data_IF_174930053093
#
_entry.id   IF_174930053093
#
_cell.length_a   1.000
_cell.length_b   1.000
_cell.length_c   1.000
_cell.angle_alpha   90.00
_cell.angle_beta   90.00
_cell.angle_gamma   90.00
#
_symmetry.space_group_name_H-M   'P 1'
#
loop_
_entity.id
_entity.type
_entity.pdbx_description
1 polymer ?
#
# COMPACT_ATOMS: atom_id res chain seq x y z
N UNK A 1 -17.43 -47.71 -12.35
CA UNK A 1 -16.94 -46.99 -10.99
C UNK A 1 -17.43 -45.85 -11.76
N UNK A 2 -18.06 -45.32 -10.95
CA UNK A 2 -18.84 -43.72 -11.14
C UNK A 2 -17.80 -42.94 -10.43
N UNK A 3 -17.13 -42.19 -11.58
CA UNK A 3 -16.10 -41.15 -11.10
C UNK A 3 -16.83 -40.32 -10.56
N UNK A 4 -16.68 -40.47 -8.97
CA UNK A 4 -16.75 -39.32 -8.12
C UNK A 4 -16.85 -37.83 -8.52
N UNK A 5 -17.44 -36.89 -8.59
CA UNK A 5 -17.38 -35.76 -8.81
C UNK A 5 -16.73 -34.90 -7.93
N UNK A 6 -15.34 -34.64 -7.72
CA UNK A 6 -14.80 -33.86 -6.62
C UNK A 6 -15.08 -32.14 -6.86
N UNK A 7 -16.01 -32.09 -5.99
CA UNK A 7 -15.96 -30.26 -6.35
C UNK A 7 -15.19 -29.33 -4.93
N UNK A 8 -13.91 -28.97 -5.44
CA UNK A 8 -12.84 -27.96 -4.66
C UNK A 8 -14.26 -26.62 -4.53
N UNK A 9 -14.69 -25.69 -3.75
CA UNK A 9 -15.47 -25.06 -3.31
C UNK A 9 -13.99 -23.89 -3.32
N UNK A 10 -14.63 -22.72 -4.14
CA UNK A 10 -13.18 -21.46 -4.05
C UNK A 10 -13.61 -21.14 -2.40
N UNK A 11 -12.21 -20.66 -1.86
CA UNK A 11 -11.98 -19.94 -0.66
C UNK A 11 -12.32 -18.86 -1.13
N UNK A 12 -13.26 -18.01 -0.50
CA UNK A 12 -13.57 -16.39 -0.28
C UNK A 12 -13.31 -16.41 1.06
N UNK A 13 -12.75 -15.08 1.73
CA UNK A 13 -12.27 -14.44 2.59
C UNK A 13 -14.02 -14.06 3.18
N UNK A 14 -13.78 -14.35 4.81
CA UNK A 14 -14.94 -14.05 5.40
C UNK A 14 -15.05 -12.71 6.00
N UNK A 15 -15.74 -12.14 7.27
CA UNK A 15 -15.71 -11.04 7.16
C UNK A 15 -14.62 -11.08 8.66
N UNK A 16 -14.18 -12.61 8.82
CA UNK A 16 -13.12 -12.34 10.31
C UNK A 16 -11.80 -12.15 9.52
N UNK A 17 -11.80 -12.58 8.36
CA UNK A 17 -10.42 -12.82 7.40
C UNK A 17 -10.79 -11.27 6.89
N UNK A 18 -11.14 -10.92 6.57
CA UNK A 18 -11.38 -8.85 5.85
C UNK A 18 -10.83 -8.36 7.39
N UNK A 19 -11.67 -8.63 8.43
CA UNK A 19 -11.15 -8.17 9.38
C UNK A 19 -9.44 -7.79 10.14
N UNK A 20 -9.19 -9.66 9.35
CA UNK A 20 -7.93 -9.18 10.03
C UNK A 20 -7.24 -8.92 8.62
N UNK A 21 -7.23 -9.06 7.79
CA UNK A 21 -6.13 -7.98 6.70
C UNK A 21 -6.36 -6.84 7.16
N UNK A 22 -7.81 -6.11 7.51
CA UNK A 22 -7.63 -4.43 7.76
C UNK A 22 -6.62 -3.97 8.97
N UNK A 23 -6.44 -5.36 10.07
CA UNK A 23 -5.70 -4.89 11.28
C UNK A 23 -4.42 -5.53 10.97
N UNK A 24 -4.00 -5.84 10.02
CA UNK A 24 -2.80 -5.89 9.50
C UNK A 24 -2.19 -4.39 8.92
N UNK A 25 -2.85 -3.50 8.42
CA UNK A 25 -2.65 -2.80 7.92
C UNK A 25 -2.33 -1.49 9.26
N UNK A 26 -3.42 -1.81 9.97
CA UNK A 26 -3.24 -0.69 11.38
C UNK A 26 -1.94 -1.09 11.95
N UNK A 27 -1.45 -2.03 12.69
CA UNK A 27 -0.44 -2.26 12.88
C UNK A 27 0.60 -2.29 12.26
N UNK A 28 0.70 -2.62 11.03
CA UNK A 28 1.89 -2.33 10.36
C UNK A 28 2.43 -0.58 10.00
N UNK A 29 1.30 0.28 9.80
CA UNK A 29 1.01 1.67 9.73
C UNK A 29 2.35 2.29 10.20
N UNK A 30 1.60 3.24 11.31
CA UNK A 30 2.87 3.99 12.16
C UNK A 30 3.88 3.88 12.82
N UNK A 31 4.03 2.88 13.38
CA UNK A 31 4.90 1.96 13.89
C UNK A 31 6.33 1.97 13.07
N UNK A 32 5.74 1.50 12.09
CA UNK A 32 6.79 0.90 11.02
C UNK A 32 7.22 2.19 10.31
N UNK A 33 6.78 3.23 9.95
CA UNK A 33 7.40 4.55 9.01
C UNK A 33 7.40 5.44 10.27
N UNK A 34 7.60 5.58 11.48
CA UNK A 34 7.77 6.37 12.27
C UNK A 34 9.65 5.76 13.01
N UNK A 35 9.65 4.51 12.87
CA UNK A 35 10.94 4.00 12.99
C UNK A 35 11.72 3.47 12.02
N UNK A 36 11.04 3.75 10.38
CA UNK A 36 12.01 3.91 9.75
C UNK A 36 12.51 5.05 9.64
N UNK A 37 12.06 6.26 9.80
CA UNK A 37 12.27 7.65 9.98
C UNK A 37 13.36 8.13 10.77
N UNK A 38 13.08 7.58 11.52
CA UNK A 38 13.49 7.80 13.08
C UNK A 38 14.99 6.86 12.84
N UNK A 39 15.13 5.75 12.36
CA UNK A 39 16.46 5.19 12.37
C UNK A 39 17.31 5.33 10.99
N UNK A 40 16.59 5.62 9.70
CA UNK A 40 17.23 6.05 8.76
C UNK A 40 17.90 7.77 9.04
N UNK A 41 17.04 8.96 9.46
CA UNK A 41 17.56 9.92 9.92
C UNK A 41 19.45 9.92 10.91
N UNK A 42 18.94 9.08 11.78
CA UNK A 42 20.15 8.82 12.42
C UNK A 42 21.03 8.28 12.06
N UNK A 43 21.31 7.57 11.08
CA UNK A 43 22.42 7.05 10.13
C UNK A 43 22.70 8.15 9.11
N UNK A 44 21.94 9.09 8.72
CA UNK A 44 21.88 10.28 7.82
C UNK A 44 22.68 11.63 8.32
N UNK A 45 23.19 11.33 10.03
CA UNK A 45 23.75 12.81 10.48
C UNK A 45 25.21 12.87 9.75
N UNK A 46 24.91 14.76 9.77
CA UNK A 46 25.94 14.76 9.47
C UNK A 46 25.59 15.76 7.56
N UNK A 47 24.29 15.26 7.19
CA UNK A 47 23.74 15.87 6.16
C UNK A 47 22.94 16.51 6.51
N UNK A 48 22.09 17.66 5.71
CA UNK A 48 21.46 18.78 5.96
C UNK A 48 20.05 17.79 5.79
N UNK A 49 19.12 18.60 6.57
CA UNK A 49 17.67 18.49 6.68
C UNK A 49 16.69 17.40 5.04
N UNK A 50 17.33 18.72 4.45
CA UNK A 50 16.74 18.51 2.79
C UNK A 50 17.14 17.15 2.10
N UNK A 51 18.31 17.16 2.54
CA UNK A 51 19.24 15.59 1.68
C UNK A 51 18.44 14.27 2.64
N UNK A 52 18.63 14.12 3.80
CA UNK A 52 17.75 13.65 5.06
C UNK A 52 16.54 13.39 4.53
N UNK A 53 15.41 13.98 4.37
CA UNK A 53 14.22 13.89 4.18
C UNK A 53 14.25 12.88 2.11
N UNK A 54 15.00 13.60 1.69
CA UNK A 54 14.41 13.34 0.13
C UNK A 54 15.28 11.64 0.39
N UNK A 55 16.26 11.00 1.33
CA UNK A 55 16.31 10.04 1.31
C UNK A 55 16.06 9.09 1.76
N UNK A 56 15.74 9.70 2.92
CA UNK A 56 14.40 8.49 4.11
C UNK A 56 13.06 8.43 4.13
N UNK A 57 12.68 10.08 3.54
CA UNK A 57 11.02 9.55 3.37
C UNK A 57 10.74 9.77 2.07
N UNK A 58 11.07 10.86 0.95
CA UNK A 58 11.02 10.03 -0.27
C UNK A 58 11.50 9.32 -1.42
N UNK A 59 12.50 8.27 -0.94
CA UNK A 59 12.78 7.20 -0.90
C UNK A 59 12.91 5.69 -0.53
N UNK A 60 13.63 6.21 0.61
CA UNK A 60 13.49 4.73 1.29
C UNK A 60 12.67 3.74 1.71
N UNK A 61 11.59 4.57 2.59
CA UNK A 61 10.80 4.87 3.33
C UNK A 61 9.66 4.33 2.50
N UNK A 62 9.33 4.75 1.39
CA UNK A 62 8.26 3.53 0.05
C UNK A 62 8.52 2.21 0.10
N UNK A 63 9.65 1.59 -0.32
CA UNK A 63 10.41 0.29 -0.32
C UNK A 63 9.67 -0.65 0.51
N UNK A 64 10.00 -0.11 1.97
CA UNK A 64 9.58 -0.92 3.06
C UNK A 64 8.13 -0.94 3.76
N UNK A 65 7.49 0.18 3.47
CA UNK A 65 6.00 0.50 3.30
C UNK A 65 4.93 -0.21 2.74
N UNK A 66 5.41 -0.11 1.03
CA UNK A 66 4.88 -0.92 0.08
C UNK A 66 4.96 -2.53 0.32
N UNK A 67 6.10 -2.99 0.88
CA UNK A 67 6.55 -4.27 1.07
C UNK A 67 5.32 -4.73 2.31
N UNK A 68 5.77 -4.00 3.55
CA UNK A 68 4.98 -4.21 5.01
C UNK A 68 3.59 -4.81 4.48
N UNK A 69 2.76 -3.58 3.88
CA UNK A 69 1.33 -3.67 3.44
C UNK A 69 0.92 -5.14 2.78
N UNK A 70 2.00 -5.45 1.79
CA UNK A 70 1.75 -6.63 1.14
C UNK A 70 2.16 -7.90 1.70
N UNK A 71 3.14 -7.77 2.40
CA UNK A 71 3.69 -9.09 3.42
C UNK A 71 2.99 -10.42 3.88
N UNK A 72 1.57 -9.82 4.45
CA UNK A 72 0.41 -11.11 4.84
C UNK A 72 0.44 -12.09 3.75
N UNK A 73 -0.22 -11.20 2.27
CA UNK A 73 -0.20 -12.24 1.41
C UNK A 73 0.35 -13.04 0.65
N UNK A 74 1.84 -12.92 0.80
CA UNK A 74 2.70 -13.86 0.33
C UNK A 74 1.96 -15.00 0.42
N UNK A 75 1.35 -15.69 2.11
CA UNK A 75 1.00 -16.66 1.76
C UNK A 75 -0.10 -17.40 1.87
N UNK A 76 -0.78 -16.69 0.90
CA UNK A 76 -2.60 -16.91 1.11
C UNK A 76 -2.23 -17.91 -0.34
N UNK A 77 -1.87 -18.93 -0.39
CA UNK A 77 -2.13 -19.88 -1.57
C UNK A 77 -3.71 -20.50 -1.25
N UNK A 78 -4.57 -20.64 -2.47
CA UNK A 78 -6.12 -21.29 -2.76
C UNK A 78 -6.69 -19.82 -2.83
N UNK A 79 -6.55 -18.79 -2.70
CA UNK A 79 -6.99 -17.27 -2.85
C UNK A 79 -7.89 -17.28 -4.53
N UNK A 80 -8.47 -16.89 -4.87
CA UNK A 80 -8.86 -16.17 -6.32
C UNK A 80 -7.88 -14.81 -6.16
N UNK A 81 -7.77 -14.36 -7.35
CA UNK A 81 -7.33 -13.20 -7.54
C UNK A 81 -7.97 -12.10 -7.15
N UNK A 82 -9.72 -12.04 -7.19
CA UNK A 82 -10.31 -11.12 -6.73
C UNK A 82 -10.36 -10.56 -5.15
N UNK A 83 -9.91 -11.97 -4.45
CA UNK A 83 -9.58 -11.74 -2.79
C UNK A 83 -8.50 -11.82 -2.39
N UNK A 84 -7.55 -11.67 -3.29
CA UNK A 84 -5.94 -11.49 -3.05
C UNK A 84 -6.16 -9.88 -3.08
N UNK A 85 -6.47 -9.28 -4.14
CA UNK A 85 -6.97 -8.00 -4.21
C UNK A 85 -7.78 -7.06 -3.68
N UNK A 86 -8.88 -7.73 -2.98
CA UNK A 86 -9.90 -7.31 -2.17
C UNK A 86 -8.97 -7.33 -0.88
N UNK A 87 -7.90 -8.03 -0.15
CA UNK A 87 -7.06 -8.16 1.17
C UNK A 87 -6.25 -7.14 0.71
N UNK A 88 -5.59 -6.57 -0.30
CA UNK A 88 -4.27 -6.22 -0.02
C UNK A 88 -5.19 -4.49 0.09
N UNK A 89 -6.83 -4.37 -0.67
CA UNK A 89 -7.00 -3.09 -0.64
C UNK A 89 -7.38 -2.85 1.22
N UNK A 90 -7.77 -3.80 1.90
CA UNK A 90 -8.19 -3.60 3.32
C UNK A 90 -7.20 -3.66 3.83
N UNK A 91 -5.53 -4.01 3.60
CA UNK A 91 -4.98 -3.73 4.06
C UNK A 91 -4.18 -2.19 4.13
N UNK A 92 -4.13 -1.72 2.75
CA UNK A 92 -3.90 -0.52 2.97
C UNK A 92 -4.92 1.00 3.14
N UNK A 93 -6.28 0.28 3.28
CA UNK A 93 -6.89 1.09 4.02
C UNK A 93 -6.85 1.13 5.79
N UNK A 94 -6.46 -0.38 6.59
CA UNK A 94 -6.02 -0.06 7.58
C UNK A 94 -5.01 0.94 8.02
N UNK A 95 -4.00 0.75 7.22
CA UNK A 95 -2.81 1.73 6.85
C UNK A 95 -3.07 3.26 6.54
N UNK A 96 -3.71 3.40 5.70
CA UNK A 96 -4.19 4.96 5.36
C UNK A 96 -5.21 5.54 6.64
N UNK A 97 -5.98 4.88 7.17
CA UNK A 97 -6.39 5.28 8.30
C UNK A 97 -5.90 5.85 9.63
N UNK A 98 -4.64 4.44 9.97
CA UNK A 98 -3.72 5.33 11.10
C UNK A 98 -3.09 6.09 11.03
N UNK A 99 -2.59 6.39 9.64
CA UNK A 99 -1.41 7.29 9.14
C UNK A 99 -2.04 9.00 8.97
N UNK A 100 -3.52 8.68 8.58
CA UNK A 100 -4.20 10.05 8.98
C UNK A 100 -4.86 10.51 10.45
N UNK A 101 -4.88 9.60 11.10
CA UNK A 101 -5.51 9.73 12.07
C UNK A 101 -3.69 10.09 12.89
N UNK A 102 -2.83 9.67 13.05
CA UNK A 102 -1.78 9.87 13.57
C UNK A 102 -1.08 11.78 12.93
N UNK A 103 -1.08 11.89 11.99
CA UNK A 103 -0.55 13.16 11.33
C UNK A 103 -1.53 14.40 11.87
N UNK A 104 -2.92 13.83 11.60
CA UNK A 104 -4.07 14.90 11.96
C UNK A 104 -3.61 15.04 13.44
N UNK A 105 -3.79 14.23 14.41
CA UNK A 105 -3.33 13.99 15.85
C UNK A 105 -1.73 15.24 16.31
N UNK A 106 -0.79 14.87 15.12
CA UNK A 106 0.28 15.72 15.43
C UNK A 106 0.49 17.48 14.79
N UNK A 107 -0.97 17.51 14.61
CA UNK A 107 -1.14 19.01 13.89
C UNK A 107 -1.29 19.43 12.32
N UNK A 108 -0.81 18.26 11.86
CA UNK A 108 -0.79 18.29 10.32
C UNK A 108 -2.21 18.31 9.16
N UNK A 109 -2.22 19.15 8.59
CA UNK A 109 -4.22 19.61 8.28
C UNK A 109 -4.36 18.75 7.83
N UNK A 110 -5.81 18.10 7.96
CA UNK A 110 -6.48 16.91 7.24
C UNK A 110 -6.28 16.75 5.71
N UNK A 111 -6.32 18.15 5.02
CA UNK A 111 -6.74 18.00 3.48
C UNK A 111 -5.03 17.66 3.32
N UNK A 112 -3.95 17.93 3.83
CA UNK A 112 -2.59 17.14 2.76
C UNK A 112 -2.86 15.70 3.37
N UNK A 113 -3.70 15.05 4.32
CA UNK A 113 -3.51 13.59 4.31
C UNK A 113 -4.77 12.63 4.03
N UNK A 114 -6.03 13.31 3.50
CA UNK A 114 -6.76 12.55 3.10
C UNK A 114 -6.55 12.09 1.17
N UNK A 115 -5.61 12.46 0.93
CA UNK A 115 -4.87 11.73 -0.49
C UNK A 115 -4.41 10.66 -0.38
N UNK A 116 -3.88 10.04 1.15
CA UNK A 116 -2.91 9.08 1.63
C UNK A 116 -4.68 8.19 1.86
N UNK A 117 -5.43 8.41 2.10
CA UNK A 117 -6.49 7.90 2.61
C UNK A 117 -6.97 6.87 1.00
N UNK A 118 -6.78 7.16 0.32
CA UNK A 118 -7.17 6.74 -0.87
C UNK A 118 -6.05 6.10 -1.85
N UNK A 119 -4.79 6.73 -1.61
CA UNK A 119 -3.35 5.83 -2.03
C UNK A 119 -3.29 4.38 -1.61
N UNK A 120 -3.04 4.56 -0.35
CA UNK A 120 -2.60 3.51 0.55
C UNK A 120 -3.77 2.48 -0.21
N UNK A 121 -4.83 2.15 -0.10
CA UNK A 121 -5.61 1.24 -0.85
C UNK A 121 -5.45 0.65 -1.86
N UNK A 122 -4.97 1.56 -2.75
CA UNK A 122 -4.69 1.44 -4.45
C UNK A 122 -3.12 0.98 -4.56
N UNK A 123 -2.07 1.30 -4.08
CA UNK A 123 -0.84 1.11 -4.20
C UNK A 123 -0.61 -0.04 -3.82
N UNK A 124 -1.03 -0.61 -2.52
CA UNK A 124 -1.46 -2.08 -1.76
C UNK A 124 -2.00 -2.97 -2.86
N UNK A 125 -3.43 -2.49 -3.05
CA UNK A 125 -4.21 -3.21 -4.13
C UNK A 125 -3.21 -3.46 -5.26
N UNK A 126 -2.14 -2.48 -5.87
CA UNK A 126 -1.32 -2.52 -6.94
C UNK A 126 -0.40 -4.19 -7.44
N UNK A 127 0.26 -3.73 -5.69
CA UNK A 127 1.42 -5.26 -5.43
C UNK A 127 0.42 -6.57 -5.11
N UNK A 128 -0.67 -6.08 -5.11
CA UNK A 128 -1.12 -7.38 -4.53
C UNK A 128 -1.84 -8.60 -5.65
N UNK A 129 -2.03 -7.01 -6.47
CA UNK A 129 -2.62 -8.16 -8.17
C UNK A 129 -1.18 -8.32 -8.42
N UNK A 130 0.00 -8.28 -8.58
CA UNK A 130 1.31 -8.69 -8.71
C UNK A 130 0.97 -10.10 -7.91
N UNK A 131 1.24 -9.93 -6.75
CA UNK A 131 1.40 -11.49 -6.22
C UNK A 131 -0.07 -12.54 -6.73
N UNK A 132 -1.46 -11.86 -7.05
CA UNK A 132 -2.11 -12.54 -7.42
C UNK A 132 -1.99 -13.35 -8.88
N UNK A 133 -0.92 -12.51 -9.75
CA UNK A 133 -0.65 -12.77 -11.10
C UNK A 133 0.42 -13.50 -11.32
N UNK A 134 1.11 -13.87 -9.94
CA UNK A 134 2.75 -14.38 -9.75
C UNK A 134 3.77 -13.63 -10.53
N UNK A 135 3.49 -12.40 -10.13
CA UNK A 135 4.25 -11.06 -10.94
C UNK A 135 4.90 -10.11 -9.83
N UNK A 136 5.36 -10.22 -8.32
CA UNK A 136 5.15 -9.48 -7.66
C UNK A 136 6.03 -7.98 -7.89
N UNK A 137 7.17 -8.51 -8.54
CA UNK A 137 8.24 -7.59 -8.21
C UNK A 137 7.68 -6.41 -9.46
N UNK A 138 7.37 -6.62 -10.54
CA UNK A 138 7.03 -5.35 -11.06
C UNK A 138 5.98 -4.38 -10.37
N UNK A 139 4.96 -5.28 -10.25
CA UNK A 139 3.75 -4.37 -9.49
C UNK A 139 4.16 -3.60 -8.07
N UNK A 140 5.12 -4.25 -7.66
CA UNK A 140 5.56 -3.80 -5.78
C UNK A 140 6.47 -2.91 -6.29
N UNK A 141 7.25 -2.79 -7.84
CA UNK A 141 8.38 -1.58 -7.84
C UNK A 141 7.29 -0.45 -8.91
N UNK A 142 6.52 -0.47 -9.36
CA UNK A 142 5.01 0.11 -9.35
C UNK A 142 4.87 1.16 -8.23
N UNK A 143 4.14 0.52 -7.50
CA UNK A 143 3.77 1.19 -6.11
C UNK A 143 4.58 1.52 -5.78
N UNK A 144 5.81 1.05 -5.20
CA UNK A 144 7.18 1.93 -4.33
C UNK A 144 7.25 3.72 -5.65
N UNK A 145 7.13 3.44 -7.00
CA UNK A 145 7.45 4.38 -7.46
C UNK A 145 6.11 5.76 -7.41
N UNK A 146 5.03 4.91 -7.46
CA UNK A 146 4.20 6.19 -6.89
C UNK A 146 4.28 7.02 -5.82
N UNK A 147 4.55 5.92 -4.34
CA UNK A 147 4.71 6.28 -3.51
C UNK A 147 5.70 7.33 -3.26
N UNK A 148 7.20 7.07 -4.18
CA UNK A 148 8.15 8.00 -4.02
C UNK A 148 8.00 9.24 -4.84
N UNK A 149 7.65 9.09 -5.80
CA UNK A 149 6.78 10.25 -6.77
C UNK A 149 6.29 11.18 -5.71
N UNK A 150 4.73 10.96 -5.14
CA UNK A 150 4.12 11.75 -4.19
C UNK A 150 5.10 12.20 -3.30
N UNK A 151 6.32 11.46 -2.21
CA UNK A 151 6.67 11.89 -1.13
C UNK A 151 8.05 12.84 -1.68
N UNK A 152 8.43 12.49 -2.62
CA UNK A 152 9.90 13.51 -3.79
C UNK A 152 9.26 14.63 -3.56
N UNK A 153 7.66 14.63 -4.38
CA UNK A 153 6.99 16.01 -4.85
C UNK A 153 6.40 16.59 -3.31
N UNK A 154 6.20 16.06 -2.54
CA UNK A 154 5.76 16.70 -1.07
C UNK A 154 6.88 17.31 -0.50
N UNK A 155 7.89 17.08 -0.93
CA UNK A 155 9.61 17.44 -0.34
C UNK A 155 10.10 18.83 -1.24
N UNK A 156 9.69 18.67 -2.52
CA UNK A 156 10.29 19.97 -3.18
C UNK A 156 9.60 20.61 -3.36
N UNK A 157 8.01 20.69 -3.72
CA UNK A 157 7.24 21.52 -3.48
C UNK A 157 6.99 22.16 -2.37
N UNK A 158 6.84 23.66 -3.02
CA UNK A 158 6.44 24.90 -1.45
C UNK A 158 4.49 25.12 -2.11
N UNK A 159 4.08 25.73 -0.96
CA UNK A 159 2.52 26.02 -1.02
C UNK A 159 1.44 25.14 -1.61
N UNK A 160 1.08 25.18 -2.01
CA UNK A 160 -0.34 24.48 -2.65
C UNK A 160 -0.23 23.72 -3.67
N UNK A 161 1.20 23.41 -4.28
CA UNK A 161 1.84 22.30 -5.07
C UNK A 161 1.90 20.82 -4.74
N UNK A 162 2.33 20.92 -3.91
CA UNK A 162 2.15 19.64 -2.82
C UNK A 162 0.99 18.49 -2.82
N UNK A 163 -0.22 19.60 -2.19
CA UNK A 163 -1.44 18.87 -2.80
C UNK A 163 -1.98 18.39 -3.96
N UNK A 164 -1.63 19.63 -4.40
CA UNK A 164 -2.34 19.47 -6.05
C UNK A 164 -1.38 18.57 -6.97
N UNK A 165 -0.39 17.79 -6.67
CA UNK A 165 0.64 17.13 -7.10
C UNK A 165 0.04 15.81 -6.05
N UNK A 166 -0.14 15.65 -4.74
CA UNK A 166 -0.28 14.73 -4.42
C UNK A 166 -2.10 13.84 -5.25
N UNK A 167 -3.02 14.86 -5.55
CA UNK A 167 -4.38 14.76 -5.78
C UNK A 167 -4.19 13.56 -7.15
N UNK A 168 -2.88 14.38 -7.86
CA UNK A 168 -2.77 13.96 -9.50
C UNK A 168 -2.22 12.24 -9.22
N UNK A 169 -1.48 12.70 -8.42
CA UNK A 169 -0.13 10.76 -8.14
C UNK A 169 -1.40 10.14 -7.90
N UNK A 170 -2.32 10.39 -6.92
CA UNK A 170 -3.73 9.25 -6.21
C UNK A 170 -4.42 9.22 -7.19
N UNK A 171 -4.60 10.13 -7.62
CA UNK A 171 -5.33 9.53 -9.17
C UNK A 171 -5.43 8.65 -10.18
N UNK A 172 -3.98 8.93 -10.59
CA UNK A 172 -3.57 8.31 -11.55
C UNK A 172 -3.38 6.47 -10.82
N UNK A 173 -2.98 6.58 -9.41
CA UNK A 173 -2.66 5.03 -8.99
C UNK A 173 -3.88 4.39 -8.91
N UNK A 174 -5.13 5.11 -8.20
CA UNK A 174 -6.58 4.60 -8.25
C UNK A 174 -6.81 4.29 -9.96
N UNK A 175 -6.58 5.28 -10.55
CA UNK A 175 -6.95 4.50 -12.10
C UNK A 175 -6.64 3.34 -12.55
N UNK A 176 -4.98 2.99 -12.14
CA UNK A 176 -4.35 2.52 -12.64
C UNK A 176 -4.75 0.73 -11.88
N UNK A 177 -4.84 1.17 -10.47
CA UNK A 177 -5.62 -0.37 -9.55
C UNK A 177 -7.31 -0.46 -10.38
N UNK A 178 -8.27 0.27 -10.81
CA UNK A 178 -9.43 0.29 -11.12
C UNK A 178 -9.46 -0.68 -12.64
N UNK A 179 -8.65 -0.44 -13.37
CA UNK A 179 -8.00 -1.27 -14.40
C UNK A 179 -7.53 -2.60 -14.38
N UNK A 180 -6.65 -2.66 -13.18
CA UNK A 180 -6.35 -4.05 -12.69
C UNK A 180 -6.97 -4.84 -12.49
N UNK A 181 -8.19 -3.78 -11.17
CA UNK A 181 -9.27 -4.75 -10.90
C UNK A 181 -10.36 -5.47 -12.00
N UNK A 182 -10.01 -4.95 -12.56
CA UNK A 182 -10.79 -4.95 -13.84
C UNK A 182 -10.71 -6.46 -14.69
N UNK A 183 -9.28 -6.57 -14.29
CA UNK A 183 -8.88 -7.92 -14.95
C UNK A 183 -8.54 -8.55 -14.72
N UNK A 184 -9.22 -8.78 -13.11
CA UNK A 184 -8.75 -10.31 -12.03
C UNK A 184 -10.07 -11.28 -12.20
N UNK A 185 -9.93 -12.23 -12.45
CA UNK A 185 -10.72 -13.38 -11.99
C UNK A 185 -10.54 -14.35 -11.06
N UNK A 186 -12.14 -14.78 -11.25
CA UNK A 186 -12.20 -16.19 -9.56
C UNK A 186 -11.29 -17.42 -9.87
N UNK A 187 -9.90 -16.83 -10.47
CA UNK A 187 -8.79 -18.14 -10.46
C UNK A 187 -8.06 -18.58 -9.57
N UNK A 188 -8.59 -19.61 -8.85
CA UNK A 188 -7.33 -20.07 -7.56
C UNK A 188 -5.57 -19.86 -8.29
N UNK A 189 -4.95 -18.88 -6.90
CA UNK A 189 -3.68 -18.49 -6.68
C UNK A 189 -3.17 -19.78 -6.63
N UNK A 190 -2.57 -20.28 -7.03
CA UNK A 190 -1.51 -21.86 -6.83
C UNK A 190 -0.12 -21.42 -6.71
#
# INVERSE_FOLDING_TARGET
>A
MDKSEVVIKLHKPDASEMLFFFLCGVITSVPLTLFIYQYTDVLLIGLNSFTIALISRAFFAPFVEEFAKVYPLFYRHGETQRSILNLGVLVGLGFGIVELVTYVSLGVSIIYRVPGLFFHPASAALTAYGIATKRPLPFYLISVFFHSVNNYLAVVLTGDLPLLSSFFVVSITVFTFWQLRNNTKERIVI
#
